data_IF_222801515036
#
_entry.id   IF_222801515036
#
_cell.length_a   1.000
_cell.length_b   1.000
_cell.length_c   1.000
_cell.angle_alpha   90.00
_cell.angle_beta   90.00
_cell.angle_gamma   90.00
#
_symmetry.space_group_name_H-M   'P 1'
#
loop_
_entity.id
_entity.type
_entity.pdbx_description
1 polymer ?
#
# COMPACT_ATOMS: atom_id res chain seq x y z
N UNK A 1 14.02 -9.24 3.19
CA UNK A 1 13.49 -8.19 3.07
C UNK A 1 13.52 -7.41 1.94
N UNK A 2 11.90 -7.23 1.55
CA UNK A 2 11.96 -6.64 0.28
C UNK A 2 11.45 -5.33 0.30
N UNK A 3 11.93 -4.63 -0.60
CA UNK A 3 11.05 -3.05 -0.80
C UNK A 3 9.71 -3.18 -1.73
N UNK A 4 9.09 -2.53 -1.53
CA UNK A 4 7.22 -2.06 -2.66
C UNK A 4 7.67 -0.64 -2.38
N UNK A 5 6.58 -0.11 -3.69
CA UNK A 5 5.96 0.99 -4.01
C UNK A 5 4.73 0.67 -4.30
N UNK A 6 3.84 1.46 -3.67
CA UNK A 6 2.40 1.18 -3.53
C UNK A 6 1.82 2.50 -3.70
N UNK A 7 1.09 2.64 -5.08
CA UNK A 7 0.48 3.77 -5.28
C UNK A 7 -0.98 4.71 -5.01
N UNK A 8 -1.08 5.50 -4.58
CA UNK A 8 -2.60 5.66 -4.10
C UNK A 8 -2.65 7.34 -4.69
N UNK A 9 -3.95 7.77 -4.94
CA UNK A 9 -3.88 9.64 -5.44
C UNK A 9 -4.60 10.00 -4.27
N UNK A 10 -3.73 11.31 -4.10
CA UNK A 10 -3.92 11.93 -2.80
C UNK A 10 -5.04 12.59 -2.56
N UNK A 11 -6.10 12.56 -3.45
CA UNK A 11 -7.22 12.99 -2.99
C UNK A 11 -8.48 11.91 -2.51
N UNK A 12 -8.35 10.72 -2.86
CA UNK A 12 -8.81 9.35 -2.48
C UNK A 12 -8.71 9.05 -1.36
N UNK A 13 -7.18 8.66 -0.69
CA UNK A 13 -5.98 8.33 0.36
C UNK A 13 -4.86 8.54 0.27
N UNK A 14 -4.40 9.61 1.24
CA UNK A 14 -3.29 10.44 1.19
C UNK A 14 -2.26 9.60 2.34
N UNK A 15 -0.62 10.13 2.72
CA UNK A 15 -0.19 9.32 3.50
C UNK A 15 -0.47 10.29 4.78
N UNK A 16 -1.13 11.49 5.02
CA UNK A 16 -1.18 12.14 5.82
C UNK A 16 -2.76 10.90 6.56
N UNK A 17 -3.46 10.89 5.49
CA UNK A 17 -4.61 9.93 5.79
C UNK A 17 -4.24 8.75 6.68
N UNK A 18 -3.13 8.31 5.88
CA UNK A 18 -2.99 6.40 6.63
C UNK A 18 -2.36 7.36 8.02
N UNK A 19 -1.56 8.44 8.01
CA UNK A 19 -1.09 8.87 9.34
C UNK A 19 -2.12 9.46 10.34
N UNK A 20 -3.03 9.63 10.31
CA UNK A 20 -4.05 9.59 11.40
C UNK A 20 -5.05 8.77 11.59
N UNK A 21 -4.95 7.36 10.86
CA UNK A 21 -5.86 6.16 10.97
C UNK A 21 -5.20 5.72 12.40
N UNK A 22 -6.38 5.02 13.56
CA UNK A 22 -6.09 4.32 14.37
C UNK A 22 -4.66 3.17 14.22
N UNK A 23 -4.28 3.30 15.20
CA UNK A 23 -2.68 2.36 14.91
C UNK A 23 -1.90 2.86 13.09
N UNK A 24 -2.10 3.51 12.42
CA UNK A 24 -1.96 4.43 11.50
C UNK A 24 -1.90 2.91 10.36
N UNK A 25 -2.79 2.18 10.36
CA UNK A 25 -3.17 0.86 9.73
C UNK A 25 -4.44 0.87 8.92
N UNK A 26 -4.31 0.74 7.49
CA UNK A 26 -5.47 0.54 6.68
C UNK A 26 -5.28 -0.97 6.03
N UNK A 27 -6.07 -1.30 5.45
CA UNK A 27 -6.29 -2.37 4.51
C UNK A 27 -5.70 -1.97 2.94
N UNK A 28 -5.11 -2.69 2.35
CA UNK A 28 -4.98 -2.47 0.70
C UNK A 28 -5.61 -3.03 0.02
N UNK A 29 -6.77 -2.24 -0.49
CA UNK A 29 -7.83 -2.77 -0.91
C UNK A 29 -7.79 -2.34 -2.29
N UNK A 30 -9.05 -2.43 -2.99
CA UNK A 30 -9.16 -1.77 -4.72
C UNK A 30 -8.26 -2.47 -5.70
N UNK A 31 -7.40 -3.31 -5.30
CA UNK A 31 -6.22 -3.73 -6.51
C UNK A 31 -6.99 -4.90 -7.31
N UNK A 32 -7.41 -3.87 -8.65
CA UNK A 32 -7.90 -4.97 -9.84
C UNK A 32 -7.37 -5.26 -10.39
N UNK A 33 -5.85 -4.74 -10.81
CA UNK A 33 -4.59 -5.42 -11.77
C UNK A 33 -4.04 -6.60 -10.85
N UNK A 34 -4.22 -7.71 -12.01
CA UNK A 34 -4.07 -8.97 -11.44
C UNK A 34 -2.48 -9.47 -10.99
N UNK A 35 -1.48 -9.10 -12.05
CA UNK A 35 -0.26 -9.17 -11.79
C UNK A 35 0.60 -8.28 -10.02
N UNK A 36 -0.24 -6.97 -9.76
CA UNK A 36 -0.63 -6.52 -8.57
C UNK A 36 -0.98 -7.16 -7.53
N UNK A 37 -2.01 -7.84 -7.96
CA UNK A 37 -2.58 -8.68 -6.90
C UNK A 37 -1.81 -10.25 -6.30
N UNK A 38 -0.96 -10.45 -7.09
CA UNK A 38 0.30 -11.73 -7.40
C UNK A 38 1.66 -11.56 -6.39
N UNK A 39 1.60 -10.02 -6.79
CA UNK A 39 2.77 -9.35 -5.78
C UNK A 39 2.01 -9.11 -4.44
N UNK A 40 1.10 -9.01 -4.29
CA UNK A 40 0.47 -8.68 -2.49
C UNK A 40 0.24 -10.07 -2.20
N UNK A 41 -0.37 -10.86 -2.71
CA UNK A 41 -0.60 -12.33 -2.59
C UNK A 41 1.07 -13.57 -2.27
N UNK A 42 1.43 -13.10 -3.27
CA UNK A 42 2.95 -14.30 -2.97
C UNK A 42 4.16 -13.83 -2.69
N UNK A 43 4.04 -12.21 -2.78
CA UNK A 43 5.71 -11.45 -2.78
C UNK A 43 5.94 -10.64 -1.17
N UNK A 44 4.67 -10.08 -0.70
CA UNK A 44 4.64 -8.71 -0.04
C UNK A 44 4.78 -10.02 1.42
N UNK A 45 5.72 -9.41 2.16
CA UNK A 45 5.12 -10.41 3.63
C UNK A 45 5.47 -9.57 4.58
N UNK A 46 5.22 -9.90 5.90
CA UNK A 46 5.01 -9.10 7.31
C UNK A 46 6.76 -8.60 7.29
N UNK A 47 6.71 -7.22 8.03
CA UNK A 47 8.02 -6.87 7.64
C UNK A 47 8.69 -6.60 6.67
N UNK A 48 8.33 -6.24 5.38
CA UNK A 48 8.50 -5.80 4.45
C UNK A 48 8.43 -4.18 4.45
N UNK A 49 9.23 -3.18 3.57
CA UNK A 49 8.96 -1.72 3.90
C UNK A 49 8.38 -1.32 2.75
N UNK A 50 7.83 -0.22 2.68
CA UNK A 50 6.65 0.46 1.16
C UNK A 50 6.99 1.62 1.67
N UNK A 51 7.38 2.04 0.09
CA UNK A 51 6.98 3.36 0.00
C UNK A 51 5.46 3.58 -0.70
N UNK A 52 5.31 4.49 -0.15
CA UNK A 52 4.13 5.43 -0.45
C UNK A 52 3.88 6.47 -1.29
N UNK A 53 3.50 6.45 -3.02
CA UNK A 53 3.79 7.17 -4.04
C UNK A 53 2.24 7.79 -4.53
N UNK A 54 2.35 9.04 -4.42
CA UNK A 54 1.01 9.60 -4.97
C UNK A 54 1.54 9.85 -6.29
N UNK A 55 0.30 9.10 -7.07
CA UNK A 55 0.27 9.13 -8.64
C UNK A 55 -0.95 10.35 -8.81
#
# INVERSE_FOLDING_TARGET
MAYWLFKTEPDAFSIDDLANRPEQTEPWDGVRNYQARNFLRDGVKRGDKVFIYHS
#
